data_IF_388422032618
#
_entry.id   IF_388422032618
#
_cell.length_a   1.000
_cell.length_b   1.000
_cell.length_c   1.000
_cell.angle_alpha   90.00
_cell.angle_beta   90.00
_cell.angle_gamma   90.00
#
_symmetry.space_group_name_H-M   'P 1'
#
loop_
_entity.id
_entity.type
_entity.pdbx_description
1 polymer ?
#
# COMPACT_ATOMS: atom_id res chain seq x y z
N UNK A 1 5.33 -22.43 2.45
CA UNK A 1 5.55 -21.06 2.45
C UNK A 1 4.74 -20.63 1.84
N UNK A 2 3.79 -19.20 3.17
CA UNK A 2 2.97 -18.54 2.43
C UNK A 2 3.50 -17.30 1.61
N UNK A 3 2.97 -17.11 0.57
CA UNK A 3 3.65 -15.63 -0.07
C UNK A 3 3.05 -14.40 1.25
N UNK A 4 4.51 -13.58 0.51
CA UNK A 4 4.31 -12.09 1.17
C UNK A 4 3.35 -11.01 0.80
N UNK A 5 2.73 -10.22 1.36
CA UNK A 5 1.15 -9.70 0.68
C UNK A 5 2.34 -7.55 0.51
N UNK A 6 2.27 -7.62 -0.45
CA UNK A 6 2.59 -6.03 -0.73
C UNK A 6 1.60 -5.05 -1.23
N UNK A 7 1.84 -3.92 -0.71
CA UNK A 7 0.81 -2.95 -0.99
C UNK A 7 1.37 -2.40 -2.37
N UNK A 8 0.75 -2.09 -3.34
CA UNK A 8 0.77 -1.25 -4.79
C UNK A 8 0.41 -0.42 -4.29
N UNK A 9 1.04 0.84 -5.24
CA UNK A 9 0.64 1.95 -5.73
C UNK A 9 0.85 2.78 -6.73
N UNK A 10 -0.29 3.47 -7.79
CA UNK A 10 0.24 3.75 -9.09
C UNK A 10 -0.53 5.09 -9.09
N UNK A 11 0.51 5.54 -9.53
CA UNK A 11 0.13 7.12 -10.21
C UNK A 11 -1.13 7.08 -11.37
N UNK A 12 -1.48 8.63 -11.37
CA UNK A 12 -2.60 8.69 -12.74
C UNK A 12 -1.22 8.76 -13.91
N UNK A 13 -0.09 8.91 -13.97
CA UNK A 13 0.89 9.08 -14.90
C UNK A 13 1.54 7.26 -15.28
N UNK A 14 1.61 7.26 -16.58
CA UNK A 14 2.27 5.69 -16.88
C UNK A 14 3.18 5.60 -16.21
N UNK A 15 3.47 4.49 -15.85
CA UNK A 15 5.08 4.25 -15.23
C UNK A 15 5.32 4.28 -13.76
N UNK A 16 4.80 4.68 -13.12
CA UNK A 16 4.94 5.14 -11.89
C UNK A 16 4.12 4.55 -10.41
N UNK A 17 5.08 3.17 -10.61
CA UNK A 17 3.93 2.37 -9.45
C UNK A 17 5.41 1.71 -8.55
N UNK A 18 4.64 1.99 -7.18
CA UNK A 18 5.78 1.50 -6.12
C UNK A 18 5.10 0.62 -5.37
N UNK A 19 5.40 -0.06 -4.63
CA UNK A 19 5.39 -0.87 -3.76
C UNK A 19 5.87 -1.24 -2.06
N UNK A 20 5.19 -1.54 -1.14
CA UNK A 20 5.81 -1.73 0.26
C UNK A 20 5.26 -3.23 0.63
N UNK A 21 6.17 -3.67 1.76
CA UNK A 21 5.37 -5.11 2.50
C UNK A 21 5.19 -4.77 3.62
N UNK A 22 3.97 -5.18 3.49
CA UNK A 22 3.11 -4.53 4.71
C UNK A 22 2.99 -5.72 5.65
N UNK A 23 4.20 -6.72 5.74
CA UNK A 23 4.27 -7.87 7.09
C UNK A 23 2.96 -8.78 7.44
N UNK A 24 2.60 -9.24 6.04
CA UNK A 24 1.23 -9.67 6.22
C UNK A 24 1.72 -11.15 5.14
N UNK A 25 1.23 -12.08 5.40
CA UNK A 25 1.73 -13.43 4.33
C UNK A 25 0.52 -13.72 4.18
N UNK A 26 -0.36 -13.77 2.73
CA UNK A 26 -1.39 -14.78 2.17
C UNK A 26 -2.21 -14.80 3.01
N UNK A 27 -1.67 -15.83 4.03
CA UNK A 27 -2.96 -16.74 4.66
C UNK A 27 -3.40 -16.31 5.87
N UNK A 28 -2.68 -15.00 6.77
CA UNK A 28 -2.37 -14.17 7.74
C UNK A 28 -3.48 -12.60 7.45
N UNK A 29 -3.26 -12.19 6.01
CA UNK A 29 -4.26 -11.68 4.84
C UNK A 29 -5.89 -12.19 5.08
N UNK A 30 -5.84 -13.35 4.63
CA UNK A 30 -6.96 -13.86 4.49
C UNK A 30 -7.96 -13.76 5.39
N UNK A 31 -7.40 -13.97 6.72
CA UNK A 31 -8.07 -14.16 8.38
C UNK A 31 -9.05 -12.94 8.55
N UNK A 32 -7.84 -11.54 8.17
CA UNK A 32 -8.43 -10.04 8.40
C UNK A 32 -10.04 -9.79 8.20
N UNK A 33 -10.77 -9.21 8.81
CA UNK A 33 -11.92 -8.29 8.03
C UNK A 33 -11.64 -7.44 7.08
N UNK A 34 -12.40 -7.36 6.23
CA UNK A 34 -12.56 -5.80 5.08
C UNK A 34 -11.64 -4.51 6.00
N UNK A 35 -12.39 -3.88 6.99
CA UNK A 35 -11.99 -2.71 7.88
C UNK A 35 -10.70 -2.93 8.41
N UNK A 36 -9.77 -3.96 8.58
CA UNK A 36 -8.74 -4.29 9.37
C UNK A 36 -7.86 -4.42 7.95
N UNK A 37 -7.77 -5.08 7.14
CA UNK A 37 -7.20 -4.40 5.74
C UNK A 37 -6.93 -3.16 5.44
N UNK A 38 -8.50 -2.21 5.01
CA UNK A 38 -8.40 -0.80 4.63
C UNK A 38 -7.08 -0.31 6.00
N UNK A 39 -7.54 -0.20 7.25
CA UNK A 39 -6.76 -0.11 8.28
C UNK A 39 -5.05 -0.02 8.23
N UNK A 40 -5.02 -1.07 7.88
CA UNK A 40 -3.17 -1.53 7.29
C UNK A 40 -2.83 -0.73 6.17
N UNK A 41 -4.15 -0.79 4.50
CA UNK A 41 -3.49 -0.06 3.95
C UNK A 41 -3.35 1.07 4.21
N UNK A 42 -4.02 1.85 4.99
CA UNK A 42 -3.77 3.40 5.39
C UNK A 42 -2.65 3.74 5.86
N UNK A 43 -2.36 2.57 6.88
CA UNK A 43 -0.85 3.15 7.88
C UNK A 43 0.02 2.82 6.36
N UNK A 44 0.27 1.92 5.58
CA UNK A 44 0.97 1.33 4.81
C UNK A 44 1.25 2.19 3.20
N UNK A 45 -0.06 3.47 3.07
CA UNK A 45 -0.14 4.35 1.96
C UNK A 45 1.25 5.20 2.34
N UNK A 46 1.11 5.81 3.48
CA UNK A 46 2.13 6.41 3.76
C UNK A 46 3.99 6.20 3.45
N UNK A 47 4.20 5.22 3.23
CA UNK A 47 5.11 4.47 2.42
C UNK A 47 5.14 4.50 1.37
N UNK A 48 3.98 4.62 0.38
CA UNK A 48 4.20 4.32 -0.89
C UNK A 48 3.76 6.07 -1.65
N UNK A 49 2.97 6.62 -1.45
CA UNK A 49 2.40 7.63 -1.78
C UNK A 49 3.36 8.69 -1.08
N UNK A 50 4.12 9.98 -1.32
CA UNK A 50 3.89 11.33 -1.18
C UNK A 50 3.45 12.11 -1.53
N UNK A 51 2.53 12.84 -0.86
CA UNK A 51 1.65 13.77 -1.35
C UNK A 51 1.81 14.89 -1.01
N UNK A 52 2.59 16.19 -1.82
CA UNK A 52 2.98 17.55 -1.29
C UNK A 52 2.29 18.54 -2.75
N UNK A 53 1.73 19.82 -1.94
CA UNK A 53 1.87 20.99 -2.95
C UNK A 53 3.07 21.93 -2.93
N UNK A 54 3.03 22.40 -4.09
CA UNK A 54 4.17 23.26 -4.22
C UNK A 54 3.58 24.76 -4.94
N UNK A 55 4.01 25.87 -4.66
CA UNK A 55 3.30 27.57 -5.68
C UNK A 55 4.07 26.59 -7.24
N UNK A 56 2.98 27.19 -7.41
CA UNK A 56 3.69 27.49 -9.20
C UNK A 56 4.51 28.33 -9.32
N UNK A 57 5.42 27.92 -10.53
CA UNK A 57 7.19 28.28 -10.78
C UNK A 57 6.72 29.65 -11.95
#
# INVERSE_FOLDING_TARGET
MSKQMLLYARTNNQGSTCSTEVGYTESEWAKLSEDERLEIIAEFTGDVVDLWVRPED
#
